data_IF_605685650659
#
_entry.id   IF_605685650659
#
_cell.length_a   1.000
_cell.length_b   1.000
_cell.length_c   1.000
_cell.angle_alpha   90.00
_cell.angle_beta   90.00
_cell.angle_gamma   90.00
#
_symmetry.space_group_name_H-M   'P 1'
#
loop_
_entity.id
_entity.type
_entity.pdbx_description
1 polymer ?
#
# COMPACT_ATOMS: atom_id res chain seq x y z
N UNK A 1 18.37 -25.97 12.67
CA UNK A 1 17.25 -25.59 12.33
C UNK A 1 16.95 -23.99 13.05
N UNK A 2 17.88 -23.73 13.35
CA UNK A 2 17.31 -22.29 14.00
C UNK A 2 18.21 -21.03 12.34
N UNK A 3 18.55 -21.28 11.94
CA UNK A 3 19.52 -20.77 10.05
C UNK A 3 17.84 -20.54 9.41
N UNK A 4 17.15 -21.50 9.03
CA UNK A 4 15.77 -20.85 8.18
C UNK A 4 14.80 -20.66 8.81
N UNK A 5 14.93 -20.08 10.33
CA UNK A 5 13.75 -18.96 10.78
C UNK A 5 14.61 -17.60 10.69
N UNK A 6 15.84 -17.60 11.14
CA UNK A 6 16.42 -16.32 11.13
C UNK A 6 16.84 -15.61 9.73
N UNK A 7 16.63 -16.38 8.49
CA UNK A 7 16.50 -16.25 7.29
C UNK A 7 15.08 -15.73 7.35
N UNK A 8 14.09 -15.93 7.45
CA UNK A 8 12.74 -16.07 7.17
C UNK A 8 12.54 -14.75 7.68
N UNK A 9 12.93 -14.15 8.66
CA UNK A 9 12.83 -13.01 9.10
C UNK A 9 13.32 -11.71 8.84
N UNK A 10 14.50 -12.35 8.33
CA UNK A 10 14.88 -10.98 7.48
C UNK A 10 14.56 -10.61 6.77
N UNK A 11 14.13 -11.79 5.52
CA UNK A 11 13.30 -11.84 4.47
C UNK A 11 11.52 -10.56 4.50
N UNK A 12 10.90 -11.36 5.20
CA UNK A 12 9.46 -10.53 5.61
C UNK A 12 9.63 -8.99 6.25
N UNK A 13 10.90 -9.36 6.93
CA UNK A 13 11.12 -7.37 7.43
C UNK A 13 11.80 -6.62 6.46
N UNK A 14 12.67 -7.02 5.60
CA UNK A 14 12.96 -6.33 4.31
C UNK A 14 12.13 -6.34 3.63
N UNK A 15 10.94 -6.94 3.12
CA UNK A 15 9.72 -7.21 2.04
C UNK A 15 8.95 -5.76 2.79
N UNK A 16 8.50 -6.05 3.81
CA UNK A 16 7.48 -5.32 4.50
C UNK A 16 7.95 -3.64 4.66
N UNK A 17 9.24 -3.42 4.72
CA UNK A 17 9.73 -2.29 5.06
C UNK A 17 10.04 -1.91 3.84
N UNK A 18 10.24 -2.27 2.32
CA UNK A 18 9.98 -2.38 1.37
C UNK A 18 8.33 -1.51 0.85
N UNK A 19 7.49 -2.90 0.84
CA UNK A 19 6.36 -2.23 1.08
C UNK A 19 5.28 -0.88 1.32
N UNK A 20 6.30 -0.42 2.60
CA UNK A 20 5.86 0.67 3.32
C UNK A 20 6.75 1.79 2.74
N UNK A 21 7.97 1.33 2.14
CA UNK A 21 8.23 2.59 1.15
C UNK A 21 7.99 2.83 0.24
N UNK A 22 7.50 1.63 -0.58
CA UNK A 22 6.31 2.16 -1.75
C UNK A 22 5.02 2.73 -1.40
N UNK A 23 4.34 2.90 -0.65
CA UNK A 23 3.36 3.62 -0.16
C UNK A 23 3.12 4.92 0.45
N UNK A 24 4.49 4.91 1.23
CA UNK A 24 5.39 6.15 1.76
C UNK A 24 5.80 6.71 0.69
N UNK A 25 6.19 6.96 -0.66
CA UNK A 25 6.51 7.26 -1.93
C UNK A 25 5.37 7.66 -2.92
N UNK A 26 4.45 6.52 -2.79
CA UNK A 26 3.03 7.00 -3.89
C UNK A 26 2.41 8.61 -2.45
N UNK A 27 2.29 8.11 -1.29
CA UNK A 27 1.62 9.03 -0.66
C UNK A 27 2.53 10.62 -0.69
N UNK A 28 3.49 10.62 -1.15
CA UNK A 28 4.56 11.71 -0.96
C UNK A 28 4.09 12.41 -2.65
N UNK A 29 4.34 10.98 -3.18
CA UNK A 29 3.99 12.25 -5.04
C UNK A 29 2.79 12.64 -5.24
N UNK A 30 1.62 12.17 -4.29
CA UNK A 30 0.52 12.65 -4.22
C UNK A 30 -0.21 13.97 -3.41
N UNK A 31 0.47 14.03 -2.76
CA UNK A 31 0.62 14.91 -2.26
C UNK A 31 1.40 16.11 -2.50
N UNK A 32 2.56 16.20 -3.33
CA UNK A 32 3.68 17.18 -4.35
C UNK A 32 2.47 17.26 -5.95
N UNK A 33 1.85 17.28 -5.91
CA UNK A 33 0.67 17.54 -6.76
C UNK A 33 0.56 19.39 -6.79
N UNK A 34 2.02 19.52 -7.75
CA UNK A 34 1.61 21.12 -7.67
C UNK A 34 0.57 21.97 -8.85
N UNK A 35 -0.61 21.75 -8.28
CA UNK A 35 -1.79 22.34 -8.84
C UNK A 35 -1.89 23.87 -8.17
N UNK A 36 -2.34 25.38 -8.96
CA UNK A 36 -2.50 25.93 -8.07
C UNK A 36 -3.30 26.23 -6.74
N UNK A 37 -4.08 25.36 -6.98
CA UNK A 37 -5.66 24.95 -5.78
C UNK A 37 -5.46 23.84 -5.19
N UNK A 38 -5.49 23.80 -4.11
CA UNK A 38 -5.33 22.96 -2.75
C UNK A 38 -6.47 22.40 -2.73
N UNK A 39 -6.63 20.95 -3.50
CA UNK A 39 -8.06 20.14 -3.35
C UNK A 39 -7.53 18.78 -2.21
N UNK A 40 -7.76 19.07 -1.35
CA UNK A 40 -7.66 18.00 -0.57
C UNK A 40 -8.36 16.96 -0.63
N UNK A 41 -8.12 15.87 -1.12
CA UNK A 41 -8.65 14.44 -1.90
C UNK A 41 -9.03 14.07 -0.82
N UNK A 42 -10.44 13.57 -0.01
CA UNK A 42 -10.44 12.40 0.95
C UNK A 42 -10.31 11.34 1.17
N UNK A 43 -10.96 10.98 -0.57
CA UNK A 43 -10.87 9.47 -0.99
C UNK A 43 -9.20 9.16 -0.99
N UNK A 44 -8.51 10.31 -1.81
CA UNK A 44 -7.18 9.63 -1.27
C UNK A 44 -6.05 9.52 -0.03
N UNK A 45 -6.69 10.00 0.53
CA UNK A 45 -6.43 10.17 2.07
C UNK A 45 -6.92 8.73 3.00
N UNK A 46 -8.26 8.59 3.10
CA UNK A 46 -8.60 7.43 3.45
C UNK A 46 -8.25 6.42 2.81
N UNK A 47 -7.61 6.44 1.35
CA UNK A 47 -6.91 5.14 0.84
C UNK A 47 -5.06 4.95 1.20
N UNK A 48 -5.05 5.62 1.40
CA UNK A 48 -3.69 5.54 2.14
C UNK A 48 -3.66 5.41 3.75
N UNK A 49 -4.74 5.62 4.47
CA UNK A 49 -5.07 5.30 5.61
C UNK A 49 -5.27 3.66 5.60
N UNK A 50 -6.36 3.01 5.15
CA UNK A 50 -6.91 1.76 4.33
C UNK A 50 -5.50 0.70 4.01
N UNK A 51 -4.51 1.49 2.95
CA UNK A 51 -3.51 1.18 2.85
C UNK A 51 -2.16 0.61 3.93
N UNK A 52 -2.14 1.74 4.56
CA UNK A 52 -1.26 1.23 6.11
C UNK A 52 -2.04 0.11 7.39
N UNK A 53 -3.19 0.92 7.41
CA UNK A 53 -3.83 -0.51 8.33
C UNK A 53 -3.58 -1.84 7.58
N UNK A 54 -3.98 -1.91 6.31
CA UNK A 54 -3.92 -3.54 5.68
C UNK A 54 -2.44 -3.92 6.08
N UNK A 55 -1.28 -3.12 5.53
CA UNK A 55 -0.17 -3.54 5.40
C UNK A 55 0.42 -4.05 6.95
N UNK A 56 0.13 -3.00 8.04
CA UNK A 56 0.11 -3.64 9.54
C UNK A 56 -0.47 -4.55 10.02
N UNK A 57 -1.91 -4.96 9.19
CA UNK A 57 -2.61 -6.15 9.85
C UNK A 57 -1.67 -7.44 9.34
N UNK A 58 -1.12 -7.40 7.86
CA UNK A 58 -0.32 -8.43 7.36
C UNK A 58 0.88 -8.79 7.74
N UNK A 59 1.76 -7.69 8.00
CA UNK A 59 2.75 -7.64 8.95
C UNK A 59 2.88 -8.30 10.20
N UNK A 60 2.09 -7.84 10.79
CA UNK A 60 1.37 -8.76 11.87
C UNK A 60 0.97 -10.05 12.11
N UNK A 61 0.62 -10.32 11.10
CA UNK A 61 -0.07 -11.86 10.90
C UNK A 61 1.00 -12.81 10.21
N UNK A 62 2.19 -12.04 9.62
CA UNK A 62 3.25 -12.77 8.88
C UNK A 62 4.15 -12.98 10.00
N UNK A 63 4.37 -12.12 10.77
CA UNK A 63 4.98 -12.57 12.34
C UNK A 63 4.54 -13.54 13.37
N UNK A 64 3.54 -13.27 13.62
CA UNK A 64 2.40 -14.39 14.57
C UNK A 64 1.81 -15.51 13.83
N UNK A 65 1.51 -15.59 12.96
CA UNK A 65 0.70 -16.85 12.79
C UNK A 65 0.77 -17.67 11.56
N UNK A 66 1.56 -17.88 11.28
CA UNK A 66 2.27 -18.71 10.43
C UNK A 66 3.60 -18.69 8.93
N UNK A 67 3.97 -19.33 9.08
CA UNK A 67 5.13 -19.40 7.98
C UNK A 67 4.68 -19.16 7.00
N UNK A 68 3.41 -19.07 5.97
CA UNK A 68 3.01 -18.42 4.74
C UNK A 68 3.05 -16.67 4.29
N UNK A 69 4.42 -16.93 4.35
CA UNK A 69 4.61 -15.03 3.47
C UNK A 69 3.93 -14.78 1.97
N UNK A 70 4.04 -15.62 1.77
CA UNK A 70 3.60 -15.38 0.11
C UNK A 70 2.36 -14.64 -0.21
N UNK A 71 1.32 -15.38 0.59
CA UNK A 71 -0.01 -14.90 0.34
C UNK A 71 -0.49 -13.82 1.12
N UNK A 72 0.09 -13.25 2.39
CA UNK A 72 -0.22 -11.65 2.61
C UNK A 72 0.89 -10.67 1.67
N UNK A 73 1.68 -11.03 1.42
CA UNK A 73 2.68 -10.68 0.49
C UNK A 73 1.67 -9.93 -0.94
N UNK A 74 1.86 -11.35 -1.61
CA UNK A 74 0.83 -11.18 -2.62
C UNK A 74 -0.87 -10.23 -2.58
N UNK A 75 -1.44 -10.59 -1.75
CA UNK A 75 -2.22 -9.14 -1.07
C UNK A 75 -2.12 -8.37 -0.93
N UNK A 76 -1.11 -7.65 -0.21
CA UNK A 76 -0.69 -6.27 -0.06
C UNK A 76 -0.43 -5.80 -1.53
N UNK A 77 0.81 -6.49 -2.47
CA UNK A 77 1.03 -6.24 -3.86
C UNK A 77 -0.21 -6.33 -4.67
N UNK A 78 -1.03 -6.68 -4.51
CA UNK A 78 -2.37 -6.85 -4.95
C UNK A 78 -3.32 -5.44 -4.69
N UNK A 79 -3.53 -5.68 -3.71
CA UNK A 79 -4.09 -4.16 -2.97
C UNK A 79 -3.46 -2.81 -3.43
N UNK A 80 -1.98 -2.50 -3.41
CA UNK A 80 -1.45 -1.35 -3.73
C UNK A 80 -1.35 -1.17 -5.71
N UNK A 81 -1.81 -2.52 -6.29
CA UNK A 81 -1.77 -2.50 -7.88
C UNK A 81 -3.68 -1.70 -7.93
N UNK A 82 -4.34 -2.58 -7.03
CA UNK A 82 -5.54 -2.15 -6.89
C UNK A 82 -5.67 -0.29 -7.00
N UNK A 83 -5.58 0.01 -5.49
CA UNK A 83 -5.64 1.16 -4.80
C UNK A 83 -4.41 2.20 -6.35
N UNK A 84 -3.76 1.92 -6.96
CA UNK A 84 -3.22 2.70 -8.07
C UNK A 84 -3.93 2.84 -8.94
N UNK A 85 -4.90 2.09 -9.64
CA UNK A 85 -5.45 1.72 -11.12
C UNK A 85 -6.58 2.45 -9.93
N UNK A 86 -7.08 2.22 -8.83
CA UNK A 86 -8.52 3.18 -8.63
C UNK A 86 -8.33 4.87 -8.61
N UNK A 87 -7.47 4.80 -8.07
CA UNK A 87 -7.06 6.97 -7.74
C UNK A 87 -6.45 6.96 -9.11
N UNK A 88 -5.65 6.01 -9.88
CA UNK A 88 -5.22 7.18 -10.94
C UNK A 88 -6.13 6.84 -12.29
N UNK A 89 -6.88 5.88 -12.67
CA UNK A 89 -7.32 5.75 -13.62
C UNK A 89 -8.95 5.91 -13.34
N UNK A 90 -9.64 5.01 -13.03
CA UNK A 90 -11.28 5.35 -12.11
C UNK A 90 -11.53 6.40 -11.60
N UNK A 91 -11.02 6.78 -10.55
CA UNK A 91 -11.60 8.15 -9.83
C UNK A 91 -11.35 9.04 -11.25
N UNK A 92 -10.41 9.65 -11.64
CA UNK A 92 -10.26 10.65 -12.76
C UNK A 92 -11.07 10.24 -13.96
N UNK A 93 -11.65 9.40 -14.56
CA UNK A 93 -12.71 8.77 -15.28
C UNK A 93 -13.75 8.81 -15.02
N UNK A 94 -14.22 8.29 -13.80
CA UNK A 94 -15.76 8.93 -13.17
C UNK A 94 -15.62 10.22 -12.77
N UNK A 95 -14.47 10.81 -12.59
CA UNK A 95 -14.73 12.35 -12.28
C UNK A 95 -15.02 13.51 -13.76
N UNK A 96 -14.46 13.26 -14.74
CA UNK A 96 -14.85 13.52 -15.63
C UNK A 96 -15.80 13.10 -16.70
N UNK A 97 -16.18 12.04 -16.47
CA UNK A 97 -17.99 11.91 -16.46
C UNK A 97 -19.07 12.78 -15.86
N UNK A 98 -18.93 13.23 -14.68
CA UNK A 98 -19.90 12.86 -13.65
C UNK A 98 -19.86 14.87 -13.60
N UNK A 99 -18.89 15.25 -14.11
CA UNK A 99 -18.69 17.08 -13.82
C UNK A 99 -18.34 17.60 -15.77
N UNK A 100 -18.60 17.01 -16.41
CA UNK A 100 -18.55 17.11 -18.04
C UNK A 100 -20.14 17.28 -18.33
#
# INVERSE_FOLDING_TARGET
>A
MKNNYDIYNIVVHTVNWLLLGCIGFVAFFSVVNISPIPSFNGVQFSSFITLLLIWGVNYWYQYYKKRKWILPIAGTVLFVVIALLLLGVVVPFLTDIIYS
#
